data_IF_990422868312
#
_entry.id   IF_990422868312
#
_cell.length_a   1.000
_cell.length_b   1.000
_cell.length_c   1.000
_cell.angle_alpha   90.00
_cell.angle_beta   90.00
_cell.angle_gamma   90.00
#
_symmetry.space_group_name_H-M   'P 1'
#
loop_
_entity.id
_entity.type
_entity.pdbx_description
1 polymer ?
#
# COMPACT_ATOMS: atom_id res chain seq x y z
N UNK A 1 -14.90 -9.66 -19.60
CA UNK A 1 -14.81 -9.47 -17.93
C UNK A 1 -13.54 -8.23 -17.56
N UNK A 2 -13.67 -7.37 -16.68
CA UNK A 2 -12.86 -6.09 -16.72
C UNK A 2 -11.62 -6.86 -15.93
N UNK A 3 -11.14 -6.37 -16.59
CA UNK A 3 -9.27 -7.40 -15.85
C UNK A 3 -9.52 -7.22 -14.36
N UNK A 4 -9.60 -6.25 -13.47
CA UNK A 4 -9.61 -5.59 -12.07
C UNK A 4 -10.58 -6.34 -11.15
N UNK A 5 -11.32 -7.41 -11.67
CA UNK A 5 -12.07 -8.16 -10.86
C UNK A 5 -11.90 -9.64 -10.71
N UNK A 6 -11.03 -10.09 -11.55
CA UNK A 6 -9.98 -11.21 -10.71
C UNK A 6 -8.96 -10.77 -9.83
N UNK A 7 -8.37 -10.23 -9.95
CA UNK A 7 -7.53 -9.62 -8.94
C UNK A 7 -7.90 -9.68 -7.83
N UNK A 8 -9.13 -8.50 -7.60
CA UNK A 8 -9.75 -8.37 -6.48
C UNK A 8 -10.30 -9.90 -5.91
N UNK A 9 -11.31 -9.97 -6.32
CA UNK A 9 -11.66 -11.23 -6.52
C UNK A 9 -10.90 -12.47 -5.76
N UNK A 10 -9.44 -12.52 -6.20
CA UNK A 10 -8.28 -13.51 -5.65
C UNK A 10 -8.00 -13.39 -4.32
N UNK A 11 -8.30 -11.67 -3.92
CA UNK A 11 -8.05 -11.49 -2.61
C UNK A 11 -8.63 -11.36 -1.62
N UNK A 12 -10.12 -10.93 -2.56
CA UNK A 12 -11.05 -11.61 -1.48
C UNK A 12 -11.26 -13.62 -0.90
N UNK A 13 -10.92 -14.04 -1.91
CA UNK A 13 -10.76 -15.32 -1.85
C UNK A 13 -10.54 -16.26 -0.32
N UNK A 14 -11.86 -16.18 0.51
CA UNK A 14 -11.08 -16.81 1.76
C UNK A 14 -10.40 -17.53 1.80
N UNK A 15 -9.37 -17.20 2.97
CA UNK A 15 -8.32 -18.15 3.22
C UNK A 15 -6.94 -17.97 2.47
N UNK A 16 -7.20 -17.12 1.12
CA UNK A 16 -5.95 -16.50 0.52
C UNK A 16 -5.60 -15.32 0.79
N UNK A 17 -4.38 -15.40 1.46
CA UNK A 17 -3.83 -14.14 2.30
C UNK A 17 -2.46 -13.67 1.13
N UNK A 18 -2.00 -12.78 1.21
CA UNK A 18 -0.84 -11.60 0.52
C UNK A 18 -0.07 -12.98 -0.04
N UNK A 19 0.95 -13.51 0.57
CA UNK A 19 1.56 -14.87 -0.05
C UNK A 19 0.82 -15.96 -0.72
N UNK A 20 -0.57 -16.21 -0.19
CA UNK A 20 -1.15 -17.27 -0.54
C UNK A 20 -1.56 -16.84 -2.36
N UNK A 21 -1.50 -15.58 -2.22
CA UNK A 21 -2.04 -14.91 -3.59
C UNK A 21 -1.36 -14.73 -4.48
N UNK A 22 0.37 -14.22 -4.31
CA UNK A 22 1.87 -14.35 -4.66
C UNK A 22 1.85 -15.96 -5.22
N UNK A 23 1.86 -16.43 -3.97
CA UNK A 23 2.04 -17.91 -4.77
C UNK A 23 1.42 -18.77 -6.44
N UNK A 24 -0.16 -18.20 -5.99
CA UNK A 24 -0.92 -18.45 -6.92
C UNK A 24 -0.70 -17.66 -8.24
N UNK A 25 -0.46 -16.59 -8.51
CA UNK A 25 0.29 -15.76 -9.24
C UNK A 25 1.39 -16.41 -9.84
N UNK A 26 2.89 -16.49 -9.32
CA UNK A 26 3.82 -17.34 -9.64
C UNK A 26 3.78 -18.09 -10.52
N UNK A 27 2.38 -19.48 -9.66
CA UNK A 27 2.18 -20.63 -10.29
C UNK A 27 1.38 -20.45 -11.62
N UNK A 28 0.40 -19.47 -11.77
CA UNK A 28 -0.54 -19.50 -13.21
C UNK A 28 -0.69 -18.95 -13.82
N UNK A 29 0.26 -17.31 -13.35
CA UNK A 29 0.74 -16.06 -14.51
C UNK A 29 -0.03 -15.05 -14.03
N UNK A 30 -1.40 -15.44 -13.82
CA UNK A 30 -2.84 -14.36 -13.76
C UNK A 30 -3.73 -14.90 -12.40
N UNK A 31 -4.62 -14.19 -12.40
CA UNK A 31 -5.64 -14.49 -11.62
C UNK A 31 -7.29 -14.77 -11.95
N UNK A 32 -6.92 -14.63 -13.79
CA UNK A 32 -7.85 -15.07 -14.49
C UNK A 32 -7.65 -16.86 -15.03
N UNK A 33 -6.17 -16.90 -14.62
CA UNK A 33 -5.74 -18.52 -15.09
C UNK A 33 -6.29 -19.11 -13.58
N UNK A 34 -5.63 -18.67 -12.39
CA UNK A 34 -6.01 -18.79 -11.45
C UNK A 34 -7.52 -19.81 -11.11
N UNK A 35 -8.41 -18.32 -11.45
CA UNK A 35 -9.81 -18.68 -11.36
C UNK A 35 -10.87 -19.89 -12.56
N UNK A 36 -9.82 -19.98 -13.58
CA UNK A 36 -9.71 -20.91 -14.79
C UNK A 36 -9.05 -21.99 -14.46
N UNK A 37 -8.60 -22.60 -13.60
CA UNK A 37 -8.03 -24.15 -13.24
C UNK A 37 -8.38 -24.77 -13.05
N UNK A 38 -8.33 -25.99 -13.11
CA UNK A 38 -9.18 -27.11 -12.41
C UNK A 38 -8.86 -27.47 -11.22
N UNK A 39 -9.73 -28.52 -10.29
CA UNK A 39 -9.14 -28.69 -9.07
C UNK A 39 -7.99 -29.63 -9.01
N UNK A 40 -8.03 -30.46 -9.70
CA UNK A 40 -6.36 -31.01 -9.94
C UNK A 40 -5.11 -30.34 -10.15
N UNK A 41 -5.35 -29.14 -10.95
CA UNK A 41 -3.99 -28.11 -10.97
C UNK A 41 -4.23 -27.32 -9.98
N UNK A 42 -5.08 -26.67 -9.35
CA UNK A 42 -4.78 -26.07 -7.92
C UNK A 42 -4.06 -26.59 -6.98
N UNK A 43 -4.23 -28.09 -6.44
CA UNK A 43 -4.16 -28.97 -5.36
C UNK A 43 -2.50 -29.86 -5.68
N UNK A 44 -2.28 -29.86 -7.35
CA UNK A 44 -0.85 -30.55 -7.75
C UNK A 44 0.08 -29.53 -7.73
N UNK A 45 0.11 -28.34 -8.90
CA UNK A 45 0.46 -27.31 -8.99
C UNK A 45 1.15 -26.25 -8.20
N UNK A 46 -0.11 -25.96 -7.51
CA UNK A 46 -0.09 -24.68 -6.70
C UNK A 46 -0.11 -25.22 -5.01
N UNK A 47 -0.01 -26.74 -4.84
CA UNK A 47 -0.26 -27.69 -3.31
C UNK A 47 -1.02 -27.17 -2.52
N UNK A 48 -2.31 -26.30 -2.93
CA UNK A 48 -3.27 -26.34 -2.42
C UNK A 48 -4.11 -26.91 -1.44
N UNK A 49 -4.32 -26.99 0.00
CA UNK A 49 -5.09 -27.67 0.66
C UNK A 49 -6.91 -27.27 0.07
N UNK A 50 -7.24 -28.91 -0.40
CA UNK A 50 -8.33 -28.93 -0.59
C UNK A 50 -9.23 -28.00 -1.13
N UNK A 51 -9.54 -27.75 0.74
CA UNK A 51 -10.28 -26.72 1.31
C UNK A 51 -10.77 -25.05 0.45
N UNK A 52 -8.95 -24.73 0.22
CA UNK A 52 -8.78 -23.38 -0.54
C UNK A 52 -8.96 -23.67 -2.24
N UNK A 53 -8.76 -24.84 -2.68
CA UNK A 53 -9.18 -25.13 -4.44
C UNK A 53 -10.81 -25.09 -4.54
N UNK A 54 -11.24 -25.35 -3.53
CA UNK A 54 -12.88 -25.23 -3.75
C UNK A 54 -13.33 -23.68 -3.52
N UNK A 55 -12.50 -22.78 -2.55
CA UNK A 55 -13.12 -21.82 -2.26
C UNK A 55 -12.75 -20.99 -3.32
N UNK A 56 -11.85 -21.16 -4.03
CA UNK A 56 -11.48 -20.51 -5.33
C UNK A 56 -12.47 -20.86 -6.79
N UNK A 57 -12.72 -22.18 -6.95
CA UNK A 57 -13.62 -22.47 -7.85
C UNK A 57 -15.23 -22.29 -7.66
N UNK A 58 -15.50 -21.74 -6.46
CA UNK A 58 -17.23 -21.31 -6.06
C UNK A 58 -17.33 -19.84 -6.75
N UNK A 59 -16.20 -19.10 -6.58
CA UNK A 59 -15.77 -17.68 -7.23
C UNK A 59 -16.66 -16.66 -6.75
N UNK A 60 -17.17 -17.21 -5.12
CA UNK A 60 -17.81 -16.06 -4.05
C UNK A 60 -17.73 -15.18 -4.47
N UNK A 61 -16.41 -14.36 -4.61
CA UNK A 61 -16.08 -13.26 -4.10
C UNK A 61 -15.84 -12.20 -5.22
N UNK A 62 -16.25 -12.92 -6.95
CA UNK A 62 -16.69 -12.24 -7.82
C UNK A 62 -17.81 -11.03 -7.17
N UNK A 63 -18.47 -11.31 -6.88
CA UNK A 63 -19.72 -10.62 -6.50
C UNK A 63 -19.47 -9.05 -5.90
N UNK A 64 -18.70 -9.30 -4.55
CA UNK A 64 -17.80 -8.55 -3.95
C UNK A 64 -16.53 -7.72 -4.70
N UNK A 65 -15.56 -8.14 -5.60
CA UNK A 65 -15.20 -7.24 -6.34
C UNK A 65 -15.69 -6.76 -7.53
N UNK A 66 -17.01 -6.98 -7.91
CA UNK A 66 -17.52 -6.06 -8.37
C UNK A 66 -18.50 -5.39 -7.92
N UNK A 67 -18.75 -5.00 -6.69
CA UNK A 67 -19.23 -3.89 -5.76
C UNK A 67 -17.51 -2.81 -5.40
N UNK A 68 -16.89 -3.98 -5.05
CA UNK A 68 -15.49 -2.80 -5.09
C UNK A 68 -15.04 -2.10 -6.34
N UNK A 69 -14.91 -2.68 -7.33
CA UNK A 69 -14.59 -1.95 -8.93
C UNK A 69 -15.50 -0.80 -9.09
N UNK A 70 -17.48 -0.65 -8.87
CA UNK A 70 -17.73 -0.02 -8.65
C UNK A 70 -17.63 1.40 -7.55
N UNK A 71 -17.29 0.73 -6.08
CA UNK A 71 -16.95 1.67 -5.42
C UNK A 71 -15.60 2.80 -5.78
N UNK A 72 -14.75 1.82 -6.26
CA UNK A 72 -13.51 2.88 -6.73
C UNK A 72 -13.75 3.52 -7.59
N UNK A 73 -14.56 3.23 -8.42
CA UNK A 73 -15.13 4.20 -9.83
C UNK A 73 -15.70 5.45 -9.30
N UNK A 74 -16.55 5.26 -8.60
CA UNK A 74 -17.47 6.56 -7.82
C UNK A 74 -16.66 7.17 -7.35
N UNK A 75 -15.42 6.71 -6.86
CA UNK A 75 -14.91 7.88 -5.63
C UNK A 75 -13.02 7.84 -6.72
N UNK A 76 -13.35 8.15 -7.57
CA UNK A 76 -11.85 8.47 -8.39
C UNK A 76 -10.61 7.67 -7.96
N UNK A 77 -10.82 6.27 -7.67
CA UNK A 77 -9.41 5.66 -7.13
C UNK A 77 -8.99 4.62 -8.07
N UNK A 78 -7.93 4.51 -7.81
CA UNK A 78 -7.19 3.29 -9.08
C UNK A 78 -6.88 2.20 -8.57
N UNK A 79 -6.95 1.23 -8.77
CA UNK A 79 -6.76 -0.23 -8.78
C UNK A 79 -5.58 -1.07 -9.29
N UNK A 80 -4.48 -0.96 -8.75
CA UNK A 80 -3.33 -1.33 -9.54
C UNK A 80 -3.19 -2.42 -8.52
N UNK A 81 -3.03 -3.76 -10.30
CA UNK A 81 -2.46 -4.74 -9.89
C UNK A 81 -0.86 -5.61 -9.64
N UNK A 82 -0.13 -6.01 -8.98
CA UNK A 82 1.22 -6.52 -8.63
C UNK A 82 1.47 -6.74 -10.49
N UNK A 83 0.70 -6.79 -11.32
CA UNK A 83 1.09 -7.84 -12.47
C UNK A 83 1.07 -6.46 -13.63
N UNK A 84 0.16 -5.10 -13.18
CA UNK A 84 0.32 -3.85 -14.11
C UNK A 84 1.66 -3.41 -13.38
N UNK A 85 2.33 -2.86 -14.86
CA UNK A 85 3.51 -1.74 -14.92
C UNK A 85 3.66 -0.56 -14.07
N UNK A 86 2.89 -0.13 -13.08
CA UNK A 86 2.47 1.24 -12.49
C UNK A 86 3.02 0.52 -11.02
N UNK A 87 2.85 -1.06 -11.09
CA UNK A 87 3.04 -1.43 -9.41
C UNK A 87 4.38 -1.74 -9.31
N UNK A 88 4.73 -0.77 -7.77
CA UNK A 88 5.94 -0.68 -7.04
C UNK A 88 6.46 -1.89 -7.59
N UNK A 89 8.08 -1.21 -8.37
CA UNK A 89 8.91 -2.50 -8.21
C UNK A 89 9.72 -2.87 -7.27
N UNK A 90 9.86 -2.35 -6.40
CA UNK A 90 10.80 -2.87 -4.97
C UNK A 90 9.85 -3.58 -3.87
N UNK A 91 8.52 -2.69 -3.96
CA UNK A 91 7.41 -3.17 -3.26
C UNK A 91 7.31 -5.20 -3.62
N UNK A 92 7.09 -5.51 -5.16
CA UNK A 92 6.64 -6.62 -5.72
C UNK A 92 8.42 -7.49 -5.32
N UNK A 93 9.30 -7.08 -5.19
CA UNK A 93 10.28 -8.40 -4.15
C UNK A 93 10.24 -8.12 -3.42
N UNK A 94 9.25 -7.72 -1.91
CA UNK A 94 8.72 -8.30 -0.54
C UNK A 94 7.93 -9.63 -1.13
N UNK A 95 8.25 -10.41 -0.01
CA UNK A 95 7.78 -11.92 0.02
C UNK A 95 5.93 -12.05 0.24
N UNK A 96 5.74 -10.96 0.61
CA UNK A 96 4.00 -10.65 1.16
C UNK A 96 3.59 -9.23 0.84
N UNK A 97 4.31 -8.85 -0.56
CA UNK A 97 3.17 -8.27 -1.44
C UNK A 97 1.30 -7.90 -1.78
N UNK A 98 1.03 -6.85 -1.21
CA UNK A 98 -0.76 -7.02 -1.67
C UNK A 98 -0.79 -7.17 -3.02
N UNK A 99 -1.52 -7.83 -3.70
CA UNK A 99 -1.54 -8.01 -5.40
C UNK A 99 -2.35 -7.26 -5.76
N UNK A 100 -3.23 -6.54 -4.68
CA UNK A 100 -3.77 -5.34 -5.07
C UNK A 100 -3.56 -4.18 -4.50
N UNK A 101 -3.61 -3.27 -4.97
CA UNK A 101 -3.13 -1.73 -4.45
C UNK A 101 -4.35 -0.64 -4.85
N UNK A 102 -5.12 0.01 -4.01
CA UNK A 102 -6.01 1.11 -4.25
C UNK A 102 -5.32 2.86 -4.03
N UNK A 103 -5.46 3.21 -4.52
CA UNK A 103 -4.64 4.56 -5.25
C UNK A 103 -5.49 5.67 -5.22
N UNK A 104 -5.44 6.86 -4.50
CA UNK A 104 -6.12 7.88 -4.83
C UNK A 104 -5.18 8.93 -4.82
N UNK A 105 -5.16 9.34 -6.15
CA UNK A 105 -4.08 10.96 -6.36
C UNK A 105 -3.52 10.01 -7.67
N UNK A 106 -2.34 10.60 -7.89
CA UNK A 106 -1.07 10.08 -8.74
C UNK A 106 -0.27 8.76 -8.52
N UNK A 107 -0.85 7.81 -9.91
CA UNK A 107 -0.81 6.61 -9.37
C UNK A 107 1.14 6.71 -10.14
N UNK A 108 1.34 7.60 -11.12
CA UNK A 108 2.89 7.49 -11.16
C UNK A 108 3.89 8.37 -10.88
N UNK A 109 3.52 8.91 -8.92
CA UNK A 109 4.45 8.56 -8.22
C UNK A 109 4.86 7.45 -7.43
N UNK A 110 4.20 6.51 -7.88
CA UNK A 110 4.86 5.04 -7.30
C UNK A 110 5.99 4.51 -7.94
N UNK A 111 5.84 5.14 -9.46
CA UNK A 111 6.54 5.17 -9.96
C UNK A 111 8.30 5.27 -10.29
N UNK A 112 8.55 6.58 -9.29
CA UNK A 112 9.64 7.28 -9.21
C UNK A 112 10.50 6.63 -8.13
N UNK A 113 11.47 7.46 -8.10
CA UNK A 113 12.62 6.93 -6.73
C UNK A 113 11.63 7.72 -5.21
N UNK A 114 11.86 6.45 -4.57
CA UNK A 114 11.15 6.68 -3.40
C UNK A 114 11.99 6.64 -2.32
N UNK A 115 11.30 7.59 -0.82
CA UNK A 115 12.40 7.53 0.44
C UNK A 115 11.39 7.62 1.41
N UNK A 116 10.79 6.03 2.08
CA UNK A 116 10.04 6.36 3.62
C UNK A 116 10.73 6.89 4.37
N UNK A 117 9.85 7.77 4.97
CA UNK A 117 10.14 8.79 6.02
C UNK A 117 9.57 7.97 7.06
N UNK A 118 9.86 7.88 8.51
CA UNK A 118 8.79 7.24 9.58
C UNK A 118 9.41 8.10 11.23
N UNK A 119 8.27 7.91 11.93
CA UNK A 119 8.64 8.50 13.03
C UNK A 119 7.90 8.25 14.46
N UNK A 120 7.88 8.66 15.98
CA UNK A 120 6.91 8.82 16.45
C UNK A 120 5.85 9.71 16.47
N UNK A 121 4.26 8.94 17.18
CA UNK A 121 3.33 10.11 16.78
C UNK A 121 3.08 10.96 17.92
N UNK A 122 4.33 11.43 18.66
CA UNK A 122 4.77 12.65 19.66
C UNK A 122 5.98 12.72 19.50
N UNK A 123 6.05 14.08 18.20
CA UNK A 123 6.77 14.48 17.78
C UNK A 123 7.16 15.62 18.82
N UNK A 124 8.73 15.84 18.79
CA UNK A 124 9.15 17.22 19.45
C UNK A 124 9.69 17.99 18.64
N UNK A 125 10.00 19.36 18.90
CA UNK A 125 10.55 20.28 17.99
C UNK A 125 11.21 19.72 17.07
N UNK A 126 12.54 19.16 18.07
CA UNK A 126 13.34 18.47 17.34
C UNK A 126 13.27 17.49 16.10
N UNK A 127 12.42 16.60 16.22
CA UNK A 127 12.07 16.03 14.94
C UNK A 127 11.19 16.73 14.01
N UNK A 128 10.11 17.49 14.42
CA UNK A 128 9.99 18.61 12.84
C UNK A 128 11.02 19.35 12.51
N UNK A 129 12.02 19.80 13.20
CA UNK A 129 13.12 20.75 12.40
C UNK A 129 13.96 19.73 11.57
N UNK A 130 14.37 18.44 12.12
CA UNK A 130 15.16 17.50 11.59
C UNK A 130 14.35 17.14 10.47
N UNK A 131 12.50 16.87 10.21
CA UNK A 131 11.84 16.63 9.02
C UNK A 131 12.21 17.73 8.13
N UNK A 132 12.15 18.81 8.61
CA UNK A 132 11.75 20.20 7.43
C UNK A 132 13.53 20.27 7.20
N UNK A 133 14.53 19.80 7.88
CA UNK A 133 15.56 19.61 7.49
C UNK A 133 16.22 18.94 6.45
N UNK A 134 15.78 17.57 6.64
CA UNK A 134 16.30 16.37 6.19
C UNK A 134 15.80 16.42 4.37
N UNK A 135 14.63 17.00 4.25
CA UNK A 135 13.42 17.16 3.11
C UNK A 135 14.04 18.08 2.44
N UNK A 136 14.63 19.17 3.34
CA UNK A 136 14.62 20.56 2.18
C UNK A 136 16.08 20.44 1.57
N UNK A 137 17.01 19.57 2.27
CA UNK A 137 18.30 19.41 1.40
C UNK A 137 18.07 18.04 0.56
N UNK A 138 17.09 17.22 0.57
CA UNK A 138 16.72 16.24 -0.43
C UNK A 138 16.41 16.72 -1.70
N UNK A 139 15.35 18.19 -1.49
CA UNK A 139 14.40 19.22 -2.74
C UNK A 139 15.34 19.45 -3.11
N UNK A 140 16.83 20.04 -2.48
CA UNK A 140 17.80 20.68 -3.77
C UNK A 140 19.00 19.64 -4.04
N UNK A 141 18.75 18.33 -3.79
CA UNK A 141 20.13 17.54 -3.88
C UNK A 141 19.62 16.32 -4.95
N UNK A 142 18.34 16.09 -4.72
CA UNK A 142 18.19 14.95 -5.59
C UNK A 142 16.47 15.49 -6.60
N UNK A 143 16.50 14.93 -7.50
CA UNK A 143 15.00 15.79 -8.11
C UNK A 143 14.57 14.29 -8.36
N UNK A 144 13.09 14.67 -8.81
CA UNK A 144 12.17 13.28 -8.73
C UNK A 144 12.13 12.82 -7.65
N UNK A 145 12.44 12.60 -6.32
CA UNK A 145 12.55 12.23 -5.29
C UNK A 145 10.70 12.14 -4.99
N UNK A 146 9.83 11.04 -4.10
CA UNK A 146 8.98 11.19 -3.49
C UNK A 146 9.00 10.62 -2.37
N UNK A 147 8.50 11.30 -1.05
CA UNK A 147 8.45 11.01 -0.10
C UNK A 147 7.64 10.04 0.56
N UNK A 148 7.23 8.94 0.80
CA UNK A 148 6.21 8.12 1.50
C UNK A 148 6.37 8.17 3.14
N UNK A 149 5.15 8.17 3.61
CA UNK A 149 5.24 7.65 4.86
C UNK A 149 3.93 7.60 5.31
N UNK A 150 3.29 7.32 6.46
CA UNK A 150 2.25 6.46 7.24
C UNK A 150 0.78 7.30 7.34
N UNK A 151 1.26 8.79 6.75
CA UNK A 151 -0.09 9.58 7.07
C UNK A 151 -0.89 9.37 9.09
N UNK A 152 0.19 9.12 9.65
CA UNK A 152 -0.04 9.53 11.11
C UNK A 152 -0.12 10.34 12.02
N UNK A 153 0.05 10.81 12.75
CA UNK A 153 -0.14 12.33 13.88
C UNK A 153 1.56 11.97 13.60
N UNK A 154 1.92 13.07 14.19
CA UNK A 154 3.90 13.50 14.46
C UNK A 154 4.56 13.09 13.38
N UNK A 155 5.83 12.96 13.27
CA UNK A 155 6.44 12.79 12.04
C UNK A 155 5.83 12.36 10.68
N UNK A 156 5.07 11.26 10.70
CA UNK A 156 4.69 10.91 9.53
C UNK A 156 4.10 12.08 8.64
N UNK A 157 2.99 12.49 9.38
CA UNK A 157 2.15 14.15 8.82
C UNK A 157 3.80 15.37 8.75
N UNK A 158 4.38 15.60 9.61
CA UNK A 158 5.40 16.16 9.40
C UNK A 158 6.28 16.46 7.79
N UNK A 159 6.34 14.91 8.01
CA UNK A 159 7.20 14.41 6.49
C UNK A 159 6.24 15.10 5.22
N UNK A 160 5.28 14.64 5.18
CA UNK A 160 4.57 14.76 4.59
C UNK A 160 4.05 16.75 3.90
N UNK A 161 3.78 17.75 4.98
CA UNK A 161 3.57 18.70 5.06
C UNK A 161 5.38 19.46 4.65
N UNK A 162 6.30 18.79 5.05
CA UNK A 162 7.78 19.46 4.76
C UNK A 162 7.63 19.26 3.23
N UNK A 163 7.62 18.12 2.45
CA UNK A 163 7.20 17.76 0.91
C UNK A 163 6.37 18.72 0.54
N UNK A 164 5.55 18.67 0.85
CA UNK A 164 4.51 19.83 0.04
C UNK A 164 5.22 21.77 0.16
N UNK A 165 5.66 21.58 1.26
CA UNK A 165 6.58 23.20 1.61
C UNK A 165 7.37 22.99 0.61
N UNK A 166 8.50 22.15 0.22
CA UNK A 166 10.03 22.01 -0.85
C UNK A 166 9.02 21.90 -2.16
N UNK A 167 7.97 21.05 -2.52
CA UNK A 167 7.29 20.96 -4.07
C UNK A 167 7.86 19.96 -3.98
N UNK A 168 8.19 19.40 -3.28
CA UNK A 168 8.05 17.62 -3.37
C UNK A 168 6.77 16.91 -3.39
N UNK A 169 6.44 15.87 -4.49
CA UNK A 169 5.80 14.72 -4.47
C UNK A 169 5.84 13.66 -3.39
N UNK A 170 4.42 13.31 -2.14
CA UNK A 170 4.49 12.75 -1.17
C UNK A 170 3.10 11.82 -1.56
N UNK A 171 3.85 10.36 -0.79
CA UNK A 171 2.91 9.10 -0.81
C UNK A 171 2.14 9.27 0.24
N UNK A 172 0.89 8.76 0.62
CA UNK A 172 1.16 8.93 1.82
C UNK A 172 0.20 7.14 1.89
N UNK A 173 0.84 6.19 2.81
CA UNK A 173 0.06 4.76 2.61
C UNK A 173 -0.43 4.43 4.34
N UNK A 174 -1.96 4.18 3.92
CA UNK A 174 -2.81 4.26 5.10
C UNK A 174 -2.87 2.46 5.66
N UNK A 175 -3.39 2.26 7.22
CA UNK A 175 -4.23 1.43 7.53
C UNK A 175 -5.52 1.37 7.36
N UNK A 176 -6.41 2.58 6.66
CA UNK A 176 -7.87 2.49 6.52
C UNK A 176 -8.28 1.96 4.70
N UNK A 177 -9.39 1.56 4.37
CA UNK A 177 -10.05 2.09 3.53
C UNK A 177 -10.06 3.46 2.68
N UNK A 178 -9.99 3.24 1.54
CA UNK A 178 -10.08 4.49 0.68
C UNK A 178 -11.61 4.28 0.34
N UNK A 179 -12.40 5.78 0.38
CA UNK A 179 -12.07 7.45 0.21
C UNK A 179 -11.21 7.48 1.74
N UNK A 180 -11.84 7.12 2.79
CA UNK A 180 -11.76 7.18 4.30
C UNK A 180 -10.36 7.57 5.03
N UNK A 181 -9.53 8.51 5.43
CA UNK A 181 -8.69 9.11 5.34
C UNK A 181 -8.79 9.17 7.26
N UNK A 182 -7.74 8.14 7.44
CA UNK A 182 -7.49 7.97 9.20
C UNK A 182 -6.34 8.55 9.55
N UNK A 183 -6.20 9.07 10.62
CA UNK A 183 -6.63 9.85 11.51
C UNK A 183 -7.48 11.12 10.79
N UNK A 184 -8.98 11.36 10.69
CA UNK A 184 -9.92 12.21 9.95
C UNK A 184 -9.29 13.68 9.81
N UNK A 185 -8.57 14.13 11.00
CA UNK A 185 -7.54 15.49 11.35
C UNK A 185 -6.33 15.78 9.78
N UNK A 186 -6.35 14.51 8.96
CA UNK A 186 -5.06 14.61 8.41
C UNK A 186 -6.04 14.64 7.25
N UNK A 187 -7.23 14.79 6.69
CA UNK A 187 -8.33 14.59 5.69
C UNK A 187 -7.50 15.55 4.68
N UNK A 188 -7.24 17.09 5.25
CA UNK A 188 -6.39 18.20 4.20
C UNK A 188 -5.35 17.92 3.46
N UNK A 189 -4.55 17.59 5.04
CA UNK A 189 -2.85 17.20 4.58
C UNK A 189 -3.23 16.08 3.22
N UNK A 190 -4.22 14.73 2.90
CA UNK A 190 -4.56 14.57 2.00
C UNK A 190 -4.71 14.53 0.77
N UNK A 191 -5.70 15.69 0.93
CA UNK A 191 -5.93 16.43 -0.11
C UNK A 191 -5.16 17.63 -0.51
N UNK A 192 -4.11 17.79 0.02
CA UNK A 192 -3.00 18.56 -0.63
C UNK A 192 -2.05 17.94 -1.27
N UNK A 193 -1.58 16.68 -0.74
CA UNK A 193 -1.08 15.83 -1.52
C UNK A 193 -1.42 15.41 -2.34
N UNK A 194 -2.54 14.92 -2.92
CA UNK A 194 -3.49 14.63 -3.63
C UNK A 194 -3.09 15.48 -5.23
N UNK A 195 -3.44 16.77 -4.83
CA UNK A 195 -3.39 18.17 -5.40
C UNK A 195 -2.06 18.40 -6.31
N UNK A 196 -1.22 18.14 -5.30
CA UNK A 196 0.08 18.42 -5.52
C UNK A 196 1.39 17.20 -6.39
N UNK A 197 0.27 15.70 -7.04
CA UNK A 197 1.31 14.95 -7.84
C UNK A 197 1.80 13.55 -7.15
N UNK A 198 1.33 14.25 -5.52
CA UNK A 198 1.13 12.71 -4.94
C UNK A 198 -0.11 12.00 -4.64
N UNK A 199 -0.09 10.69 -4.07
CA UNK A 199 -1.37 10.12 -3.87
C UNK A 199 -1.16 9.58 -2.34
N UNK A 200 -2.91 8.64 -1.67
CA UNK A 200 -2.78 7.69 -0.71
C UNK A 200 -3.17 6.57 -1.23
N UNK A 201 -2.67 5.85 -0.50
CA UNK A 201 -2.24 4.04 -1.23
C UNK A 201 -2.86 3.05 0.13
N UNK A 202 -3.76 2.72 -0.28
CA UNK A 202 -4.02 1.46 0.44
C UNK A 202 -4.34 -0.12 0.23
N UNK A 203 -3.56 -1.29 0.91
CA UNK A 203 -4.24 -2.45 0.51
C UNK A 203 -5.63 -2.84 0.63
N UNK A 204 -6.36 -2.17 1.44
CA UNK A 204 -7.34 -2.74 2.37
C UNK A 204 -8.84 -2.18 1.04
N UNK A 205 -9.95 -2.70 0.73
CA UNK A 205 -10.84 -2.65 0.23
C UNK A 205 -12.16 -1.99 1.08
N UNK A 206 -12.66 -1.65 -0.12
CA UNK A 206 -13.70 -0.33 0.84
C UNK A 206 -14.57 -1.42 1.98
N UNK A 207 -14.83 -2.51 2.58
CA UNK A 207 -15.76 -3.67 3.09
C UNK A 207 -15.03 -3.97 4.38
N UNK A 208 -13.26 -3.86 4.73
CA UNK A 208 -12.66 -3.77 5.46
C UNK A 208 -13.32 -3.11 6.50
N UNK A 209 -13.65 -4.00 7.41
CA UNK A 209 -13.81 -3.51 9.08
C UNK A 209 -12.77 -3.11 9.59
N UNK A 210 -11.81 -2.07 10.51
CA UNK A 210 -11.02 -1.00 10.86
C UNK A 210 -11.04 -2.15 12.15
N UNK A 211 -9.35 -2.51 11.95
CA UNK A 211 -8.78 -2.88 13.02
C UNK A 211 -7.55 -2.33 13.39
N UNK A 212 -7.26 -2.24 14.36
CA UNK A 212 -5.78 -2.02 14.80
C UNK A 212 -4.41 -2.67 14.51
N UNK A 213 -4.68 -3.56 14.27
CA UNK A 213 -3.67 -4.55 13.81
C UNK A 213 -2.89 -4.06 12.12
N UNK A 214 -4.21 -3.38 11.49
CA UNK A 214 -3.82 -2.88 9.97
C UNK A 214 -2.49 -1.88 10.19
N UNK A 215 -2.25 -1.19 11.32
CA UNK A 215 -1.34 -0.37 11.61
C UNK A 215 -0.05 -1.14 11.39
N UNK A 216 0.06 -2.35 12.09
CA UNK A 216 1.37 -3.27 12.12
C UNK A 216 1.32 -4.07 10.53
N UNK A 217 1.07 -4.22 9.76
CA UNK A 217 0.32 -4.86 9.09
C UNK A 217 1.01 -4.21 7.83
N UNK A 218 0.66 -2.62 7.63
CA UNK A 218 0.94 -1.67 6.70
C UNK A 218 2.31 -1.08 6.72
N UNK A 219 2.99 -1.51 7.50
CA UNK A 219 4.55 -1.13 7.88
C UNK A 219 5.29 -1.60 7.28
N UNK A 220 4.69 -2.87 6.64
CA UNK A 220 5.70 -3.66 5.74
C UNK A 220 5.28 -3.29 4.09
N UNK A 221 4.24 -2.52 4.22
CA UNK A 221 4.28 -1.72 2.51
C UNK A 221 5.47 -0.33 2.79
N UNK A 222 5.79 0.01 3.95
CA UNK A 222 6.28 1.24 4.32
C UNK A 222 7.88 0.92 4.01
N UNK A 223 8.23 -0.12 4.60
CA UNK A 223 9.62 -0.70 4.74
C UNK A 223 9.74 -1.29 2.98
N UNK A 224 9.22 -1.74 2.30
CA UNK A 224 9.30 -2.24 1.13
C UNK A 224 9.34 -1.84 -0.41
N UNK A 225 7.84 -0.55 -0.14
CA UNK A 225 8.39 0.43 -1.36
C UNK A 225 9.15 1.42 -1.83
N UNK A 226 10.05 1.50 -0.64
CA UNK A 226 11.46 2.47 -0.91
C UNK A 226 12.57 1.89 -1.13
N UNK A 227 13.67 2.13 -1.31
CA UNK A 227 15.17 2.08 -1.69
C UNK A 227 15.69 2.27 -0.18
N UNK A 228 15.30 2.89 0.56
CA UNK A 228 15.73 2.77 2.15
C UNK A 228 14.60 4.14 3.03
N UNK A 229 14.70 3.61 4.20
CA UNK A 229 13.85 3.78 5.20
C UNK A 229 14.50 4.64 6.16
N UNK A 230 13.91 6.02 6.63
CA UNK A 230 14.21 6.73 7.28
C UNK A 230 13.81 7.18 8.60
N UNK A 231 14.85 6.81 10.33
CA UNK A 231 13.77 7.18 11.08
C UNK A 231 13.99 8.75 11.71
N UNK A 232 13.44 9.76 11.90
CA UNK A 232 13.49 10.90 12.00
C UNK A 232 13.52 11.07 13.61
N UNK A 233 12.65 10.59 14.09
CA UNK A 233 12.66 10.32 15.61
C UNK A 233 11.55 9.35 15.84
N UNK A 234 11.91 8.41 17.13
CA UNK A 234 11.48 7.19 17.52
C UNK A 234 11.88 7.00 18.99
N UNK A 235 10.61 7.11 19.86
CA UNK A 235 11.98 5.77 20.74
C UNK A 235 12.40 4.50 20.81
N UNK A 236 13.26 3.84 21.62
CA UNK A 236 14.19 2.69 21.23
C UNK A 236 12.76 1.51 20.77
N UNK A 237 11.50 1.50 21.55
CA UNK A 237 10.59 0.49 21.11
C UNK A 237 9.43 1.13 20.58
N UNK A 238 9.41 1.88 19.65
CA UNK A 238 8.34 2.48 19.12
C UNK A 238 7.77 1.65 17.81
N UNK A 239 7.03 1.76 17.37
CA UNK A 239 5.98 1.21 16.13
C UNK A 239 7.16 1.78 14.53
N UNK A 240 7.46 2.75 14.64
CA UNK A 240 8.41 3.18 13.39
C UNK A 240 9.81 2.36 13.52
N UNK A 241 10.39 1.94 14.49
CA UNK A 241 11.06 1.15 14.11
C UNK A 241 11.07 -0.53 13.97
N UNK A 242 9.92 -0.88 14.26
CA UNK A 242 9.16 -2.28 13.68
C UNK A 242 9.38 -1.48 11.71
N UNK A 243 8.81 -0.44 11.46
CA UNK A 243 9.11 -0.09 10.00
C UNK A 243 10.72 -0.66 9.62
N UNK A 244 11.71 0.65 10.65
CA UNK A 244 13.22 0.03 10.07
C UNK A 244 13.41 -1.40 9.99
N UNK A 245 13.22 -2.26 11.18
CA UNK A 245 13.54 -3.96 11.31
C UNK A 245 13.01 -4.63 9.86
N UNK A 246 12.11 -3.72 9.32
CA UNK A 246 11.24 -4.60 8.09
C UNK A 246 11.80 -4.08 6.49
N UNK A 247 12.59 -3.34 6.62
CA UNK A 247 13.89 -2.54 5.88
C UNK A 247 15.05 -2.89 5.33
N UNK A 248 15.64 -3.59 6.56
CA UNK A 248 16.49 -4.32 6.75
C UNK A 248 16.78 -5.87 5.84
#
# INVERSE_FOLDING_TARGET
MKREIPDIALTLTPGIGPKGAVHLLDVFGSAEAVFSASADELIEKARLRPELARAILQKKAFADAEREVKHCRKHGIEIIASTDAQYPALLRETADYPHVLYVLGSPEALGKTTLTMVGTRRMTPYGQQMADRLIGELADRVADTVIVSGLAFGIDTACHRAALAFGMPTVGIIASALPGITPAQHTAVARDMIEHGGAVVSELHSQTRQNGNFYHSRNRLLAGISGGTVVVESPVEGGSMDTARLAD
#
